data_IF_314955809514
#
_entry.id   IF_314955809514
#
_cell.length_a   1.000
_cell.length_b   1.000
_cell.length_c   1.000
_cell.angle_alpha   90.00
_cell.angle_beta   90.00
_cell.angle_gamma   90.00
#
_symmetry.space_group_name_H-M   'P 1'
#
loop_
_entity.id
_entity.type
_entity.pdbx_description
1 polymer ?
#
# COMPACT_ATOMS: atom_id res chain seq x y z
N UNK A 1 -11.00 15.11 1.42
CA UNK A 1 -9.99 14.42 0.38
C UNK A 1 -9.46 13.13 0.24
N UNK A 2 -9.24 12.16 -0.73
CA UNK A 2 -8.83 10.76 -0.11
C UNK A 2 -7.38 10.18 -0.51
N UNK A 3 -6.42 9.45 -0.09
CA UNK A 3 -5.38 9.10 -0.62
C UNK A 3 -5.90 7.61 -0.92
N UNK A 4 -6.18 7.28 -1.94
CA UNK A 4 -5.41 5.82 -2.70
C UNK A 4 -4.47 5.42 -2.74
N UNK A 5 -4.20 4.61 -2.20
CA UNK A 5 -2.50 3.57 -2.43
C UNK A 5 -2.73 1.69 -2.61
N UNK A 6 -1.74 1.68 -3.67
CA UNK A 6 -1.58 0.34 -4.26
C UNK A 6 -0.50 -0.33 -3.65
N UNK A 7 -0.54 -1.19 -3.09
CA UNK A 7 0.11 -2.40 -3.14
C UNK A 7 0.61 -3.29 -3.30
N UNK A 8 1.62 -4.27 -3.31
CA UNK A 8 1.75 -5.55 -3.88
C UNK A 8 2.76 -6.54 -3.29
N UNK A 9 2.54 -7.92 -3.80
CA UNK A 9 3.30 -9.16 -3.99
C UNK A 9 2.67 -10.29 -4.71
N UNK A 10 3.69 -11.06 -5.43
CA UNK A 10 2.89 -12.30 -6.06
C UNK A 10 2.67 -13.50 -5.27
N UNK A 11 0.87 -13.40 -5.26
CA UNK A 11 0.16 -15.12 -4.60
C UNK A 11 -0.45 -15.45 -5.95
N UNK A 12 -0.48 -16.46 -6.26
CA UNK A 12 -1.19 -16.93 -7.65
C UNK A 12 -3.14 -16.54 -7.72
N UNK A 13 -3.79 -15.45 -7.95
CA UNK A 13 -5.13 -16.04 -8.55
C UNK A 13 -5.35 -16.77 -10.00
N UNK A 14 -5.75 -17.84 -8.88
CA UNK A 14 -5.89 -18.84 -11.06
C UNK A 14 -4.49 -19.18 -11.71
N UNK A 15 -3.42 -19.29 -10.69
CA UNK A 15 -2.50 -19.25 -11.48
C UNK A 15 -1.59 -17.89 -12.38
N UNK A 16 -2.14 -16.90 -11.61
CA UNK A 16 -1.54 -15.76 -12.31
C UNK A 16 -1.33 -14.64 -11.49
N UNK A 17 -0.55 -13.52 -11.55
CA UNK A 17 -0.54 -12.62 -9.99
C UNK A 17 -1.62 -12.23 -9.98
N UNK A 18 -1.71 -11.49 -8.87
CA UNK A 18 -2.88 -10.51 -8.25
C UNK A 18 -2.84 -9.32 -9.52
N UNK A 19 -0.97 -8.88 -9.74
CA UNK A 19 -1.64 -7.73 -10.78
C UNK A 19 -1.15 -7.62 -12.01
N UNK A 20 -1.66 -9.34 -12.41
CA UNK A 20 -1.66 -9.36 -13.80
C UNK A 20 -2.83 -8.48 -14.56
N UNK A 21 -1.80 -7.44 -15.53
CA UNK A 21 -2.87 -6.95 -16.33
C UNK A 21 -3.22 -7.48 -18.01
N UNK A 22 -4.46 -7.82 -18.24
CA UNK A 22 -5.32 -8.38 -19.29
C UNK A 22 -6.66 -7.82 -19.42
N UNK A 23 -7.63 -8.61 -20.14
CA UNK A 23 -8.99 -8.52 -20.58
C UNK A 23 -9.64 -7.60 -19.67
N UNK A 24 -9.77 -8.56 -18.20
CA UNK A 24 -10.45 -8.32 -17.66
C UNK A 24 -9.57 -7.97 -15.86
N UNK A 25 -10.28 -7.01 -15.23
CA UNK A 25 -9.92 -6.66 -13.96
C UNK A 25 -9.25 -7.63 -13.42
N UNK A 26 -8.15 -7.48 -12.71
CA UNK A 26 -7.07 -7.92 -11.43
C UNK A 26 -8.40 -7.54 -10.05
N UNK A 27 -7.94 -8.00 -8.99
CA UNK A 27 -8.56 -7.71 -7.47
C UNK A 27 -8.01 -6.06 -7.50
N UNK A 28 -7.11 -5.61 -7.60
CA UNK A 28 -6.52 -3.94 -7.33
C UNK A 28 -7.45 -3.44 -8.13
N UNK A 29 -7.75 -3.47 -9.95
CA UNK A 29 -8.67 -2.91 -10.35
C UNK A 29 -9.88 -2.87 -9.85
N UNK A 30 -10.26 -3.95 -9.46
CA UNK A 30 -11.63 -4.36 -9.05
C UNK A 30 -11.77 -3.43 -7.59
N UNK A 31 -11.02 -3.58 -6.98
CA UNK A 31 -11.08 -2.83 -5.62
C UNK A 31 -10.71 -1.09 -5.91
N UNK A 32 -10.01 -0.90 -6.51
CA UNK A 32 -9.77 0.57 -6.96
C UNK A 32 -10.97 1.35 -7.75
N UNK A 33 -11.84 0.47 -8.67
CA UNK A 33 -13.00 0.53 -9.37
C UNK A 33 -14.29 0.76 -8.63
N UNK A 34 -14.55 0.15 -7.54
CA UNK A 34 -15.31 0.06 -6.82
C UNK A 34 -15.18 1.30 -5.93
N UNK A 35 -14.23 1.38 -5.44
CA UNK A 35 -14.17 2.62 -4.08
C UNK A 35 -13.92 4.10 -4.79
N UNK A 36 -13.43 4.03 -6.71
CA UNK A 36 -13.97 5.37 -6.94
C UNK A 36 -15.31 5.62 -7.40
N UNK A 37 -16.07 4.81 -7.62
CA UNK A 37 -17.10 4.62 -7.76
C UNK A 37 -18.41 4.99 -6.95
N UNK A 38 -17.52 4.59 -5.23
CA UNK A 38 -18.20 5.06 -4.28
C UNK A 38 -18.12 6.15 -3.64
N UNK A 39 -16.64 6.93 -3.86
CA UNK A 39 -16.07 7.86 -3.30
C UNK A 39 -16.19 9.27 -4.03
N UNK A 40 -15.93 8.87 -5.37
CA UNK A 40 -15.77 10.18 -6.42
C UNK A 40 -16.79 11.44 -6.09
N UNK A 41 -18.10 11.07 -5.37
CA UNK A 41 -18.73 12.19 -5.06
C UNK A 41 -18.76 12.86 -3.68
N UNK A 42 -17.39 12.53 -3.22
CA UNK A 42 -17.22 12.93 -1.52
C UNK A 42 -15.83 13.41 -2.03
N UNK A 43 -14.87 13.66 -3.35
CA UNK A 43 -13.71 14.10 -3.35
C UNK A 43 -13.97 15.83 -3.77
N UNK A 44 -13.46 16.95 -3.13
CA UNK A 44 -13.74 17.86 -3.52
C UNK A 44 -13.32 18.32 -4.92
N UNK A 45 -12.14 18.24 -4.53
CA UNK A 45 -11.07 18.50 -6.01
C UNK A 45 -11.22 17.13 -6.70
N UNK A 46 -11.02 16.05 -7.02
CA UNK A 46 -10.62 15.14 -7.75
C UNK A 46 -9.28 14.74 -7.80
N UNK A 47 -8.30 15.48 -6.84
CA UNK A 47 -7.29 14.86 -6.74
C UNK A 47 -6.65 14.31 -5.71
N UNK A 48 -6.34 12.60 -6.28
CA UNK A 48 -5.77 11.29 -5.85
C UNK A 48 -4.21 11.27 -4.72
N UNK A 49 -3.80 11.72 -4.06
CA UNK A 49 -2.04 11.18 -3.97
C UNK A 49 -2.21 9.87 -4.04
N UNK A 50 -1.67 9.20 -5.11
CA UNK A 50 -1.46 7.46 -5.41
C UNK A 50 0.27 7.55 -5.19
N UNK A 51 0.41 6.05 -4.72
CA UNK A 51 1.70 5.45 -4.08
C UNK A 51 1.61 4.26 -4.29
N UNK A 52 2.72 4.04 -4.36
CA UNK A 52 3.30 2.33 -4.20
C UNK A 52 4.18 2.24 -3.07
N UNK A 53 4.24 0.54 -2.69
CA UNK A 53 5.34 0.53 -1.53
C UNK A 53 5.69 -0.81 -1.59
N UNK A 54 6.47 -1.69 -0.84
CA UNK A 54 7.30 -2.58 -0.82
C UNK A 54 7.78 -3.27 -2.39
N UNK A 55 7.89 -2.59 -3.28
CA UNK A 55 8.60 -2.93 -4.18
C UNK A 55 10.28 -2.95 -4.12
N UNK A 56 11.34 -3.49 -5.19
CA UNK A 56 12.40 -3.56 -4.78
C UNK A 56 13.43 -1.58 -4.54
N UNK A 57 12.32 -1.35 -5.01
CA UNK A 57 13.08 0.63 -4.53
C UNK A 57 12.66 0.97 -3.10
N UNK A 58 11.41 0.68 -2.66
CA UNK A 58 10.98 1.20 -1.43
C UNK A 58 11.17 0.03 -0.48
N UNK A 59 11.15 -1.14 -0.60
CA UNK A 59 11.12 -2.06 0.97
C UNK A 59 10.20 -1.85 1.73
N UNK A 60 10.28 -2.00 2.88
CA UNK A 60 10.06 -1.67 4.00
C UNK A 60 9.83 -0.57 4.59
N UNK A 61 10.79 0.39 3.85
CA UNK A 61 11.23 2.00 4.40
C UNK A 61 10.62 2.77 3.81
N UNK A 62 10.29 2.93 2.49
CA UNK A 62 9.43 4.35 1.82
C UNK A 62 8.21 3.79 0.87
N UNK A 63 8.27 4.70 -0.11
CA UNK A 63 6.98 4.87 -0.99
C UNK A 63 7.50 5.59 -1.76
N UNK A 64 6.98 4.91 -3.40
CA UNK A 64 7.45 6.20 -4.78
C UNK A 64 5.88 6.42 -4.91
N UNK A 65 6.09 7.79 -5.69
CA UNK A 65 4.64 8.71 -6.26
C UNK A 65 4.36 8.01 -7.15
N UNK A 66 2.94 7.65 -7.87
CA UNK A 66 2.93 6.76 -9.32
C UNK A 66 3.01 7.92 -9.79
N UNK A 67 3.23 9.14 -10.29
CA UNK A 67 3.77 10.26 -11.22
C UNK A 67 4.85 10.82 -11.20
N UNK A 68 6.24 10.81 -11.83
CA UNK A 68 7.50 10.76 -11.75
C UNK A 68 7.43 12.81 -11.49
N UNK A 69 6.79 13.27 -11.94
CA UNK A 69 6.56 14.19 -11.10
C UNK A 69 5.85 15.11 -9.87
N UNK A 70 5.64 13.72 -9.13
CA UNK A 70 4.86 13.84 -7.91
C UNK A 70 3.46 14.43 -8.00
N UNK A 71 2.85 14.98 -9.00
CA UNK A 71 1.66 15.33 -9.01
C UNK A 71 0.28 14.46 -8.32
N UNK A 72 -0.48 14.88 -7.93
CA UNK A 72 -1.67 13.76 -8.14
C UNK A 72 -2.28 13.21 -8.97
N UNK A 73 -3.14 11.95 -8.65
CA UNK A 73 -3.57 11.50 -9.86
C UNK A 73 -4.92 12.59 -10.02
N UNK A 74 -5.68 12.92 -11.29
CA UNK A 74 -6.99 13.68 -11.26
C UNK A 74 -7.93 12.68 -11.59
N UNK A 75 -8.98 12.08 -10.35
CA UNK A 75 -9.67 11.00 -10.49
C UNK A 75 -9.00 9.70 -10.22
N UNK A 76 -10.21 8.82 -10.37
CA UNK A 76 -9.82 6.94 -10.15
C UNK A 76 -9.72 6.71 -11.47
N UNK A 77 -10.13 7.38 -12.78
CA UNK A 77 -9.58 6.78 -14.03
C UNK A 77 -8.39 6.88 -14.31
N UNK A 78 -7.38 8.33 -13.71
CA UNK A 78 -5.98 8.36 -13.95
C UNK A 78 -5.55 7.10 -13.26
N UNK A 79 -5.58 7.04 -11.87
CA UNK A 79 -5.24 6.39 -11.05
C UNK A 79 -5.15 4.42 -11.55
N UNK A 80 -6.31 4.11 -11.84
CA UNK A 80 -6.28 2.58 -12.82
C UNK A 80 -5.28 3.18 -14.07
N UNK A 81 -4.89 4.23 -14.86
CA UNK A 81 -4.67 4.37 -16.16
C UNK A 81 -2.75 4.14 -15.43
N UNK A 82 -2.59 4.82 -14.38
CA UNK A 82 -1.34 4.51 -13.72
C UNK A 82 -0.77 3.35 -13.06
N UNK A 83 -1.77 2.58 -12.58
CA UNK A 83 -1.85 1.66 -11.59
C UNK A 83 -1.32 0.93 -13.29
N UNK A 84 -1.84 0.50 -13.94
CA UNK A 84 -1.97 -0.46 -15.19
C UNK A 84 -0.48 -0.23 -16.22
N UNK A 85 -0.18 0.97 -16.06
CA UNK A 85 1.65 1.63 -16.88
C UNK A 85 2.60 0.83 -15.91
N UNK A 86 2.41 1.01 -14.63
CA UNK A 86 3.18 0.88 -13.63
C UNK A 86 3.05 -0.69 -12.95
N UNK A 87 2.45 -1.84 -12.89
CA UNK A 87 2.24 -2.92 -12.02
C UNK A 87 2.99 -3.78 -13.19
N UNK A 88 2.72 -3.45 -14.11
CA UNK A 88 4.02 -4.77 -15.03
C UNK A 88 5.57 -4.68 -15.14
N UNK A 89 5.92 -3.29 -14.51
CA UNK A 89 7.29 -3.41 -14.22
C UNK A 89 7.54 -3.45 -12.78
N UNK A 90 6.99 -3.82 -11.81
CA UNK A 90 7.31 -3.62 -10.52
C UNK A 90 7.75 -5.09 -9.64
N UNK A 91 9.48 -5.34 -9.30
CA UNK A 91 9.94 -5.89 -8.83
C UNK A 91 9.38 -5.97 -7.65
N UNK A 92 9.09 -7.12 -6.63
CA UNK A 92 8.19 -7.48 -5.33
C UNK A 92 9.59 -7.60 -4.82
N UNK A 93 10.01 -6.35 -3.67
CA UNK A 93 10.45 -7.19 -2.13
C UNK A 93 10.13 -7.92 -1.60
N UNK A 94 11.06 -8.78 -0.56
CA UNK A 94 10.75 -10.11 0.09
C UNK A 94 9.62 -9.31 2.04
N UNK A 95 10.44 -8.20 2.22
CA UNK A 95 9.56 -7.62 2.92
C UNK A 95 9.02 -6.24 2.92
N UNK A 96 7.79 -6.39 4.02
CA UNK A 96 6.87 -5.43 4.32
C UNK A 96 6.39 -4.96 5.05
N UNK A 97 5.87 -3.70 5.30
CA UNK A 97 5.53 -2.68 6.32
C UNK A 97 4.41 -1.77 5.92
N UNK A 98 3.44 -1.41 6.41
CA UNK A 98 2.56 -0.33 6.08
C UNK A 98 2.88 1.06 6.62
N UNK A 99 3.93 1.36 7.85
CA UNK A 99 4.37 2.49 8.43
C UNK A 99 5.09 3.25 7.51
N UNK A 100 5.84 3.18 6.38
CA UNK A 100 5.96 4.37 5.82
C UNK A 100 4.89 4.82 4.71
N UNK A 101 3.50 4.19 4.61
CA UNK A 101 2.78 4.35 3.87
C UNK A 101 1.46 5.13 4.73
N UNK A 102 1.44 4.84 5.85
CA UNK A 102 0.74 5.67 7.06
C UNK A 102 1.35 6.59 7.16
N UNK A 103 2.93 7.04 7.37
CA UNK A 103 3.22 8.21 7.64
C UNK A 103 3.39 8.81 6.45
N UNK A 104 3.59 8.76 5.38
CA UNK A 104 2.91 9.28 3.81
C UNK A 104 1.59 9.77 4.18
N UNK A 105 0.85 9.13 4.93
CA UNK A 105 -0.51 10.11 4.77
C UNK A 105 -1.00 11.00 5.58
N UNK A 106 0.05 10.60 6.94
CA UNK A 106 0.33 11.71 8.04
C UNK A 106 0.77 13.16 7.70
N UNK A 107 1.63 12.83 6.60
CA UNK A 107 2.61 14.39 6.05
C UNK A 107 1.66 14.60 5.28
N UNK A 108 0.62 14.34 4.44
CA UNK A 108 -0.17 14.63 3.72
C UNK A 108 -1.74 15.98 4.44
N UNK A 109 -2.18 14.82 5.24
CA UNK A 109 -2.98 15.78 5.94
C UNK A 109 -2.47 16.99 6.83
N UNK A 110 -0.78 16.94 7.20
CA UNK A 110 -0.40 17.75 7.71
C UNK A 110 0.21 19.45 6.71
N UNK A 111 0.33 18.90 5.27
CA UNK A 111 0.44 19.67 4.51
C UNK A 111 -0.79 20.47 4.02
N UNK A 112 -1.96 19.88 4.10
CA UNK A 112 -3.37 19.74 3.72
C UNK A 112 -4.04 20.59 5.12
N UNK A 113 -3.04 21.05 5.93
CA UNK A 113 -3.35 21.89 6.97
C UNK A 113 -4.66 21.69 8.30
N UNK A 114 -4.45 20.02 8.28
CA UNK A 114 -5.55 18.98 9.00
C UNK A 114 -6.47 18.70 8.32
N UNK A 115 -6.70 19.19 6.91
CA UNK A 115 -8.26 18.09 6.36
C UNK A 115 -8.66 16.93 6.91
N UNK A 116 -9.70 16.32 6.90
CA UNK A 116 -10.13 15.01 7.60
C UNK A 116 -9.57 13.95 5.73
N UNK A 117 -8.66 13.13 6.21
CA UNK A 117 -8.22 12.08 4.88
C UNK A 117 -8.51 11.17 5.40
N UNK A 118 -8.77 10.42 4.14
CA UNK A 118 -9.13 8.76 4.40
C UNK A 118 -7.78 8.06 3.60
N UNK A 119 -7.19 7.23 4.30
CA UNK A 119 -6.24 6.51 3.40
C UNK A 119 -6.73 5.24 2.98
N UNK A 120 -6.66 4.90 2.03
CA UNK A 120 -6.98 3.40 1.40
C UNK A 120 -5.88 2.86 1.31
N UNK A 121 -5.59 1.37 2.07
CA UNK A 121 -4.37 0.92 1.39
C UNK A 121 -4.77 -0.51 1.11
N UNK A 122 -4.29 -0.99 -0.45
CA UNK A 122 -4.96 -2.16 -0.99
C UNK A 122 -3.68 -3.00 -1.07
N UNK A 123 -3.52 -4.25 -0.48
CA UNK A 123 -2.60 -5.29 -0.43
C UNK A 123 -3.02 -6.37 0.33
N UNK A 124 -2.43 -7.36 -0.36
CA UNK A 124 -2.31 -8.91 -0.83
C UNK A 124 -1.76 -10.07 0.31
N UNK A 125 -1.37 -9.00 1.30
CA UNK A 125 -0.82 -10.09 2.16
C UNK A 125 -0.36 -9.06 3.63
N UNK A 126 -0.59 -9.79 4.72
CA UNK A 126 -0.10 -9.17 5.90
C UNK A 126 1.11 -8.71 6.06
N UNK A 127 1.60 -7.98 7.54
CA UNK A 127 3.01 -7.62 7.62
C UNK A 127 3.76 -8.48 7.59
N UNK A 128 4.95 -8.22 7.48
CA UNK A 128 5.85 -9.36 7.38
C UNK A 128 6.42 -9.94 8.76
N UNK A 129 5.92 -11.26 8.97
CA UNK A 129 6.37 -11.78 10.09
C UNK A 129 7.81 -12.57 9.68
N UNK A 130 8.80 -12.60 11.03
CA UNK A 130 9.89 -13.32 11.23
C UNK A 130 9.48 -14.31 11.58
N UNK A 131 10.11 -15.83 10.97
CA UNK A 131 9.67 -17.32 11.00
C UNK A 131 10.12 -17.21 13.08
N UNK A 132 11.19 -16.43 13.61
CA UNK A 132 11.92 -16.60 14.54
C UNK A 132 10.86 -15.48 15.67
N UNK A 133 9.67 -15.14 15.77
CA UNK A 133 8.99 -14.10 16.43
C UNK A 133 8.35 -16.03 17.20
N UNK A 134 9.33 -15.48 18.71
CA UNK A 134 8.65 -16.20 19.52
C UNK A 134 7.03 -16.29 19.98
N UNK A 135 5.90 -16.96 20.24
CA UNK A 135 4.46 -16.96 19.85
C UNK A 135 4.22 -15.84 21.14
N UNK A 136 3.55 -15.04 20.13
CA UNK A 136 3.02 -13.86 21.02
C UNK A 136 4.02 -12.43 20.84
N UNK A 137 4.87 -12.55 19.75
CA UNK A 137 5.77 -11.39 19.97
C UNK A 137 5.72 -10.49 18.68
N UNK A 138 5.42 -9.30 18.18
CA UNK A 138 5.48 -8.81 16.83
C UNK A 138 6.93 -8.74 16.37
N UNK A 139 6.76 -8.82 14.78
CA UNK A 139 7.87 -8.30 14.01
C UNK A 139 8.47 -7.00 13.84
N UNK A 140 9.89 -7.05 13.80
CA UNK A 140 9.77 -5.33 13.74
C UNK A 140 9.19 -4.36 12.87
N UNK A 141 8.34 -5.23 11.88
CA UNK A 141 7.92 -4.00 10.71
C UNK A 141 6.18 -4.59 11.06
N UNK A 142 5.50 -5.81 11.81
CA UNK A 142 4.82 -5.65 12.89
C UNK A 142 4.47 -4.01 13.84
N UNK A 143 5.48 -4.46 14.50
CA UNK A 143 5.97 -3.37 15.69
C UNK A 143 5.87 -2.02 14.87
N UNK A 144 6.41 -1.93 13.58
CA UNK A 144 6.61 -0.17 13.01
C UNK A 144 4.98 0.26 12.64
N UNK A 145 4.65 -0.81 11.56
CA UNK A 145 2.71 -0.66 11.57
C UNK A 145 2.22 -0.20 12.57
N UNK A 146 1.70 -1.02 13.89
CA UNK A 146 1.27 -1.00 14.88
C UNK A 146 1.15 0.56 15.47
N UNK A 147 2.94 0.98 15.82
CA UNK A 147 3.06 2.06 16.23
C UNK A 147 2.49 3.40 15.24
N UNK A 148 3.13 3.33 13.95
CA UNK A 148 2.63 4.09 12.26
C UNK A 148 1.01 4.14 13.08
N UNK A 149 0.05 3.13 13.28
CA UNK A 149 -1.28 3.31 13.26
C UNK A 149 -1.76 4.22 14.54
N UNK A 150 -0.92 4.06 15.44
CA UNK A 150 -1.07 4.61 16.49
C UNK A 150 -1.27 6.17 16.64
N UNK A 151 0.21 6.89 16.20
CA UNK A 151 0.43 7.86 15.74
C UNK A 151 -0.24 8.59 14.76
N UNK A 152 -1.24 7.78 13.88
CA UNK A 152 -2.31 8.29 12.66
C UNK A 152 -2.99 8.77 13.69
N UNK A 153 -3.36 7.62 14.49
CA UNK A 153 -4.90 8.51 15.52
C UNK A 153 -4.84 9.59 15.84
N UNK A 154 -4.09 10.04 16.36
CA UNK A 154 -3.87 11.81 16.54
C UNK A 154 -3.89 13.29 15.55
N UNK A 155 -4.42 12.22 14.08
CA UNK A 155 -4.33 13.22 12.75
C UNK A 155 -5.77 13.26 12.80
N UNK A 156 -6.44 13.36 11.82
CA UNK A 156 -7.67 13.36 11.04
C UNK A 156 -7.76 12.47 10.09
N UNK A 157 -7.45 11.59 10.32
CA UNK A 157 -7.34 10.55 9.29
C UNK A 157 -7.55 8.98 10.09
N UNK A 158 -8.58 8.30 8.99
CA UNK A 158 -8.94 7.19 9.20
C UNK A 158 -8.50 6.29 7.80
N UNK A 159 -8.28 4.96 8.14
CA UNK A 159 -6.81 3.58 7.17
C UNK A 159 -8.33 2.80 6.96
N UNK A 160 -7.98 2.56 5.93
CA UNK A 160 -9.12 1.44 5.41
C UNK A 160 -7.74 0.19 4.91
N UNK A 161 -7.77 -0.83 5.21
CA UNK A 161 -6.89 -2.15 4.42
C UNK A 161 -7.79 -2.95 3.88
N UNK A 162 -7.73 -2.86 2.59
CA UNK A 162 -8.56 -3.69 1.64
C UNK A 162 -7.77 -4.93 0.93
N UNK A 163 -7.69 -6.22 1.93
CA UNK A 163 -6.96 -7.57 1.61
C UNK A 163 -7.62 -8.00 0.42
N UNK A 164 -6.96 -8.25 -0.70
CA UNK A 164 -6.73 -9.02 -1.79
C UNK A 164 -6.23 -10.02 -1.91
N UNK A 165 -6.84 -11.28 -2.52
CA UNK A 165 -5.95 -12.81 -2.38
C UNK A 165 -5.86 -13.56 -1.83
N UNK A 166 -5.48 -14.58 -1.15
CA UNK A 166 -5.94 -15.43 -0.24
C UNK A 166 -5.15 -15.33 1.37
N UNK A 167 -4.65 -14.07 1.47
CA UNK A 167 -4.14 -14.02 2.94
C UNK A 167 -2.94 -14.48 3.05
N UNK A 168 -2.14 -14.66 4.26
CA UNK A 168 -3.30 -14.79 5.47
C UNK A 168 -3.91 -13.44 6.26
N UNK A 169 -5.04 -13.01 6.84
CA UNK A 169 -5.43 -12.25 7.65
C UNK A 169 -5.83 -11.86 8.60
N UNK A 170 -5.29 -12.77 9.52
CA UNK A 170 -5.42 -13.08 11.37
C UNK A 170 -5.27 -11.88 11.79
N UNK A 171 -3.56 -11.30 11.61
CA UNK A 171 -3.58 -10.31 12.15
C UNK A 171 -4.36 -9.01 12.24
N UNK A 172 -4.39 -8.98 10.40
CA UNK A 172 -5.53 -7.71 10.44
C UNK A 172 -6.99 -7.38 10.98
N UNK A 173 -7.40 -8.98 10.54
CA UNK A 173 -8.70 -9.04 11.64
C UNK A 173 -8.24 -8.40 13.41
N UNK A 174 -7.03 -9.16 13.60
CA UNK A 174 -6.52 -8.47 15.65
C UNK A 174 -6.69 -7.43 15.47
N UNK A 175 -5.68 -6.25 14.47
CA UNK A 175 -5.55 -5.09 15.03
C UNK A 175 -7.02 -4.03 14.53
N UNK A 176 -8.24 -4.65 14.01
CA UNK A 176 -9.29 -4.06 13.60
C UNK A 176 -10.04 -3.46 15.36
N UNK A 177 -9.51 -4.59 16.39
CA UNK A 177 -10.29 -4.44 17.65
C UNK A 177 -9.35 -3.91 18.30
N UNK A 178 -7.73 -4.23 18.35
CA UNK A 178 -7.12 -5.04 19.44
C UNK A 178 -5.66 -4.10 19.79
N UNK A 179 -5.64 -2.57 18.47
CA UNK A 179 -4.46 -2.36 18.77
C UNK A 179 -4.86 -0.79 20.33
N UNK A 180 -3.70 -0.87 20.91
CA UNK A 180 -3.71 -0.70 21.69
C UNK A 180 -3.27 0.81 21.96
N UNK A 181 -3.48 1.63 22.77
CA UNK A 181 -3.57 3.35 23.41
C UNK A 181 -3.45 4.38 21.91
N UNK A 182 -4.88 3.56 21.15
CA UNK A 182 -5.16 4.72 19.56
C UNK A 182 -5.80 5.98 20.74
N UNK A 183 -5.96 6.99 19.65
CA UNK A 183 -7.11 8.21 20.74
C UNK A 183 -8.51 7.87 19.83
N UNK A 184 -8.44 7.21 18.92
CA UNK A 184 -9.62 6.53 18.47
C UNK A 184 -9.44 5.47 17.53
N UNK A 185 -10.50 5.04 17.03
CA UNK A 185 -10.32 3.84 16.40
C UNK A 185 -10.40 4.31 14.61
N UNK A 186 -9.06 4.54 14.60
CA UNK A 186 -8.66 4.85 12.80
C UNK A 186 -8.58 3.88 12.01
N UNK A 187 -8.80 2.35 12.01
CA UNK A 187 -8.46 1.27 11.28
C UNK A 187 -9.59 0.41 11.27
N UNK A 188 -9.42 0.07 9.42
CA UNK A 188 -10.49 -1.15 9.63
C UNK A 188 -10.19 -1.94 8.52
N UNK A 189 -10.16 -3.09 8.73
CA UNK A 189 -9.77 -3.97 7.72
C UNK A 189 -11.06 -4.43 6.85
N UNK A 190 -10.62 -4.93 5.62
CA UNK A 190 -11.94 -5.34 4.62
C UNK A 190 -11.26 -6.41 3.66
N UNK A 191 -11.82 -7.85 4.09
CA UNK A 191 -11.13 -8.72 3.37
C UNK A 191 -12.03 -8.63 2.04
N UNK A 192 -11.74 -8.14 1.17
CA UNK A 192 -12.18 -7.88 -0.39
C UNK A 192 -12.33 -9.20 -1.43
N UNK A 193 -11.09 -10.10 -1.25
CA UNK A 193 -11.42 -11.76 -1.60
C UNK A 193 -12.81 -12.26 -1.20
N UNK A 194 -12.85 -12.27 0.42
CA UNK A 194 -13.92 -13.19 0.70
C UNK A 194 -15.27 -12.48 0.08
N UNK A 195 -15.53 -11.42 0.43
CA UNK A 195 -16.48 -10.50 0.29
C UNK A 195 -16.78 -11.21 -1.56
N UNK A 196 -16.03 -11.01 -1.88
CA UNK A 196 -15.88 -11.08 -4.02
C UNK A 196 -16.12 -12.86 -3.97
N UNK A 197 -15.83 -13.79 -3.45
CA UNK A 197 -16.14 -14.82 -3.27
C UNK A 197 -17.80 -15.42 -2.89
N UNK A 198 -18.24 -14.43 -2.58
CA UNK A 198 -20.32 -14.97 -1.86
C UNK A 198 -20.79 -15.82 -3.31
N UNK A 199 -22.00 -16.61 -3.46
CA UNK A 199 -22.62 -16.64 -4.19
C UNK A 199 -23.86 -15.59 -4.55
N UNK A 200 -23.85 -14.49 -4.89
CA UNK A 200 -24.62 -13.60 -5.19
C UNK A 200 -24.25 -12.82 -6.31
N UNK A 201 -25.21 -11.81 -6.65
CA UNK A 201 -24.87 -10.65 -7.87
C UNK A 201 -23.70 -9.97 -7.41
N UNK A 202 -22.74 -10.04 -8.61
CA UNK A 202 -21.82 -8.55 -8.43
C UNK A 202 -22.09 -7.48 -7.88
N UNK A 203 -23.72 -7.01 -8.66
CA UNK A 203 -23.82 -5.82 -8.01
C UNK A 203 -23.92 -5.74 -6.33
N UNK A 204 -24.49 -7.20 -6.04
CA UNK A 204 -24.47 -7.03 -4.30
C UNK A 204 -23.33 -7.51 -3.60
N UNK A 205 -22.02 -8.16 -4.26
CA UNK A 205 -21.14 -7.92 -4.41
C UNK A 205 -19.97 -6.74 -4.09
N UNK A 206 -20.36 -5.76 -5.05
CA UNK A 206 -19.87 -4.40 -5.18
C UNK A 206 -20.37 -3.37 -3.68
N UNK A 207 -21.55 -3.56 -3.96
CA UNK A 207 -22.62 -2.72 -2.74
C UNK A 207 -21.69 -3.50 -1.35
N UNK A 208 -21.73 -4.52 -0.68
CA UNK A 208 -21.32 -5.22 0.27
C UNK A 208 -19.83 -4.89 0.63
N UNK A 209 -19.30 -4.54 -0.20
CA UNK A 209 -17.70 -4.31 -0.47
C UNK A 209 -17.30 -2.58 -0.20
N UNK A 210 -18.24 -1.81 -0.51
CA UNK A 210 -18.51 -0.28 -0.62
C UNK A 210 -18.58 0.08 0.79
N UNK A 211 -19.93 -0.74 1.43
CA UNK A 211 -20.28 -0.81 2.56
C UNK A 211 -19.54 -1.00 3.81
N UNK A 212 -18.66 -2.23 3.47
CA UNK A 212 -17.64 -2.63 4.73
C UNK A 212 -16.13 -1.70 4.26
N UNK A 213 -16.41 -1.22 3.41
CA UNK A 213 -15.03 -0.65 3.62
C UNK A 213 -15.16 0.97 4.44
N UNK A 214 -16.66 1.68 4.06
CA UNK A 214 -17.08 2.82 4.36
C UNK A 214 -17.68 2.74 5.74
N UNK A 215 -18.10 1.46 6.20
CA UNK A 215 -19.14 2.26 7.24
C UNK A 215 -18.32 2.31 8.96
N UNK A 216 -16.98 2.51 8.89
CA UNK A 216 -16.72 3.38 10.21
C UNK A 216 -16.44 4.71 9.65
N UNK A 217 -16.44 5.30 8.43
CA UNK A 217 -15.60 6.35 8.14
C UNK A 217 -16.65 7.47 8.79
N UNK A 218 -18.28 7.59 9.24
CA UNK A 218 -19.32 8.29 9.82
C UNK A 218 -18.28 8.76 11.30
N UNK A 219 -18.20 7.30 11.83
CA UNK A 219 -18.12 7.50 13.52
C UNK A 219 -16.75 8.22 13.57
N UNK A 220 -15.67 7.29 12.43
CA UNK A 220 -14.06 7.83 12.12
C UNK A 220 -13.69 9.67 12.41
N UNK A 221 -14.71 10.31 11.50
CA UNK A 221 -15.36 12.02 11.18
C UNK A 221 -15.41 11.83 12.09
N UNK A 222 -16.36 11.80 12.60
CA UNK A 222 -17.20 12.27 14.39
C UNK A 222 -16.05 12.34 15.79
N UNK A 223 -15.45 11.12 15.63
CA UNK A 223 -14.33 11.16 16.74
C UNK A 223 -13.29 12.18 16.50
N UNK A 224 -12.66 12.50 15.30
CA UNK A 224 -11.89 13.39 15.19
C UNK A 224 -12.24 14.92 15.29
N UNK A 225 -13.54 15.36 14.96
CA UNK A 225 -13.93 16.23 15.62
C UNK A 225 -13.94 16.67 16.75
N UNK A 226 -14.53 15.77 17.99
CA UNK A 226 -14.71 15.61 19.16
C UNK A 226 -13.43 15.66 19.81
N UNK A 227 -12.28 15.18 19.05
CA UNK A 227 -10.98 15.30 19.71
C UNK A 227 -10.19 16.25 19.16
N UNK A 228 -10.57 17.40 18.39
CA UNK A 228 -10.50 18.81 17.93
C UNK A 228 -9.25 18.16 16.89
N UNK A 229 -9.02 17.27 16.05
CA UNK A 229 -8.20 16.82 15.42
C UNK A 229 -7.97 17.73 14.14
N UNK A 230 -9.49 18.29 13.76
CA UNK A 230 -9.49 18.95 12.42
C UNK A 230 -8.78 20.21 12.32
N UNK A 231 -8.11 20.73 11.55
CA UNK A 231 -7.62 22.39 11.50
C UNK A 231 -6.25 22.19 12.66
N UNK A 232 -6.01 21.23 13.18
CA UNK A 232 -4.83 21.33 14.19
C UNK A 232 -3.95 20.86 13.39
N UNK A 233 -2.64 21.34 13.23
CA UNK A 233 -1.32 21.00 13.04
C UNK A 233 -0.32 20.55 13.94
N UNK A 234 0.81 19.86 13.49
CA UNK A 234 1.51 19.08 14.46
C UNK A 234 2.95 19.84 14.32
N UNK A 235 3.71 20.18 15.68
CA UNK A 235 4.82 20.19 14.83
C UNK A 235 5.90 19.14 14.89
N UNK A 236 5.80 18.28 15.45
CA UNK A 236 6.45 16.69 15.15
C UNK A 236 5.84 15.70 14.50
N UNK A 237 4.94 16.10 13.25
CA UNK A 237 4.33 15.54 12.24
C UNK A 237 5.53 15.13 11.33
N UNK A 238 5.48 13.75 11.22
CA UNK A 238 6.39 13.04 10.24
C UNK A 238 6.61 13.87 8.85
N UNK A 239 8.02 14.21 8.52
CA UNK A 239 7.93 15.14 6.98
C UNK A 239 8.40 14.10 5.92
N UNK A 240 7.62 12.86 5.44
CA UNK A 240 8.08 12.13 4.52
C UNK A 240 7.95 12.14 3.32
N UNK A 241 9.23 11.74 2.68
CA UNK A 241 9.28 12.29 1.08
C UNK A 241 8.75 11.08 -0.17
N UNK A 242 7.99 11.23 -0.83
CA UNK A 242 7.90 9.58 -1.68
C UNK A 242 9.43 9.99 -2.87
N UNK A 243 9.53 8.41 -3.27
CA UNK A 243 11.10 8.50 -4.05
C UNK A 243 9.81 8.54 -5.49
N UNK A 244 10.49 8.89 -6.04
CA UNK A 244 10.08 8.58 -7.85
C UNK A 244 9.54 7.56 -8.27
N UNK A 245 8.27 7.29 -9.20
CA UNK A 245 8.01 6.57 -9.79
C UNK A 245 9.74 5.28 -10.51
N UNK A 246 9.64 4.44 -9.96
CA UNK A 246 10.45 3.19 -10.57
C UNK A 246 10.63 2.92 -11.51
N UNK A 247 12.07 2.78 -12.42
CA UNK A 247 11.92 2.40 -13.51
C UNK A 247 12.81 1.08 -13.32
N UNK A 248 12.85 0.25 -13.66
CA UNK A 248 13.31 -1.23 -14.00
C UNK A 248 13.94 -1.67 -15.31
N UNK A 249 15.00 -0.27 -15.60
CA UNK A 249 15.41 -0.60 -16.65
C UNK A 249 15.76 -1.99 -16.91
N UNK A 250 15.41 -2.67 -18.04
CA UNK A 250 15.87 -4.04 -18.62
C UNK A 250 17.64 -3.52 -18.40
N UNK A 251 18.35 -4.25 -17.52
CA UNK A 251 19.40 -4.66 -17.50
C UNK A 251 19.86 -5.81 -19.32
N UNK A 252 20.60 -4.95 -20.17
CA UNK A 252 20.77 -5.43 -21.53
C UNK A 252 21.73 -6.21 -20.93
N UNK A 253 21.91 -8.16 -21.26
CA UNK A 253 22.48 -8.64 -21.02
C UNK A 253 23.41 -8.49 -22.07
N UNK A 254 24.61 -7.49 -21.29
CA UNK A 254 26.07 -6.97 -22.00
C UNK A 254 26.68 -8.45 -22.56
N UNK A 255 26.92 -8.34 -23.32
CA UNK A 255 27.87 -9.79 -24.65
C UNK A 255 28.39 -10.19 -23.71
N UNK A 256 28.81 -11.21 -23.23
CA UNK A 256 30.37 -11.73 -22.66
C UNK A 256 31.43 -11.51 -23.36
N UNK A 257 32.29 -10.72 -22.77
CA UNK A 257 33.44 -10.27 -23.22
C UNK A 257 34.29 -11.80 -22.73
N UNK A 258 34.61 -11.90 -23.76
CA UNK A 258 35.67 -13.16 -24.24
C UNK A 258 36.92 -12.76 -23.19
N UNK A 259 37.06 -13.64 -22.41
CA UNK A 259 38.65 -13.73 -21.36
C UNK A 259 39.62 -14.51 -22.11
N UNK A 260 40.77 -12.99 -22.67
CA UNK A 260 41.52 -13.49 -23.15
C UNK A 260 42.64 -14.49 -22.64
N UNK A 261 42.61 -15.56 -23.27
CA UNK A 261 43.91 -16.30 -22.71
C UNK A 261 45.38 -16.18 -23.03
N UNK A 262 46.12 -15.32 -21.71
CA UNK A 262 47.30 -14.91 -21.56
C UNK A 262 48.31 -16.41 -21.16
N UNK A 263 49.06 -16.69 -22.46
CA UNK A 263 49.49 -17.86 -21.64
C UNK A 263 50.82 -17.59 -21.07
N UNK A 264 51.21 -18.04 -19.36
CA UNK A 264 51.96 -17.61 -18.97
C UNK A 264 53.54 -18.76 -19.68
N UNK A 265 54.15 -18.79 -20.12
CA UNK A 265 55.41 -19.26 -20.25
C UNK A 265 56.45 -19.00 -19.54
N UNK A 266 56.37 -19.81 -18.58
CA UNK A 266 57.75 -19.98 -17.10
C UNK A 266 58.38 -21.45 -17.43
N UNK A 267 59.71 -21.08 -18.29
CA UNK A 267 60.84 -22.26 -18.27
C UNK A 267 61.59 -22.78 -16.80
N UNK A 268 61.48 -24.38 -16.61
CA UNK A 268 62.55 -25.21 -15.81
C UNK A 268 63.03 -25.85 -16.24
N UNK A 269 64.48 -25.52 -16.12
CA UNK A 269 65.23 -26.91 -16.89
C UNK A 269 66.24 -26.72 -15.58
N UNK A 270 66.48 -27.92 -15.11
CA UNK A 270 67.23 -28.55 -14.24
C UNK A 270 68.66 -28.44 -14.00
N UNK A 271 69.28 -28.45 -13.00
CA UNK A 271 70.54 -29.67 -13.09
C UNK A 271 69.94 -31.45 -12.53
#
# INVERSE_FOLDING_TARGET
MMNLMLVSAKNPFKRRSLHHIGNGLNPYEQAISIIGKTLAAFDEDNLIPCFGFGDLSTRDQDVFSFNPDESYCNGFEQVLSRYREIAPNIQFAGLRSFAPIIEMAMTIVEKGGGEYRVLVVIANSQVTRTINSQHGRLSPQEQKTVDAIVEASKYPLSIILIGVGDGPWDMMEEFQDNIPTRAFDNFQFVNFTEIMANNISLSRKEAAFALAAFMKIPSQYKAAIELHLLGSRKANAPKRVSLPTPSYDSVSIGSSSTYDNQAFGGYLHMP
#
